data_IF_310146217049
#
_entry.id   IF_310146217049
#
_cell.length_a   1.000
_cell.length_b   1.000
_cell.length_c   1.000
_cell.angle_alpha   90.00
_cell.angle_beta   90.00
_cell.angle_gamma   90.00
#
_symmetry.space_group_name_H-M   'P 1'
#
loop_
_entity.id
_entity.type
_entity.pdbx_description
1 polymer ?
#
# COMPACT_ATOMS: atom_id res chain seq x y z
N UNK A 1 -12.20 25.76 6.70
CA UNK A 1 -12.79 25.02 5.81
C UNK A 1 -12.65 23.05 5.83
N UNK A 2 -13.29 22.42 6.49
CA UNK A 2 -13.13 21.21 6.67
C UNK A 2 -13.67 20.61 5.60
N UNK A 3 -12.73 20.01 4.60
CA UNK A 3 -13.23 19.02 3.42
C UNK A 3 -14.72 18.63 4.09
N UNK A 4 -15.90 18.37 2.84
CA UNK A 4 -16.80 17.45 3.49
C UNK A 4 -16.49 16.04 2.90
N UNK A 5 -16.93 15.31 3.77
CA UNK A 5 -16.67 13.46 2.74
C UNK A 5 -17.92 13.48 1.72
N UNK A 6 -17.32 12.38 0.89
CA UNK A 6 -18.00 12.49 -0.50
C UNK A 6 -19.52 12.20 -0.51
N UNK A 7 -20.16 12.46 0.92
CA UNK A 7 -21.55 11.63 0.52
C UNK A 7 -22.62 11.78 0.00
N UNK A 8 -22.64 13.03 -0.65
CA UNK A 8 -23.23 13.51 -1.88
C UNK A 8 -22.81 12.02 -2.90
N UNK A 9 -21.95 12.74 -4.04
CA UNK A 9 -21.45 11.74 -4.73
C UNK A 9 -21.43 10.19 -4.74
N UNK A 10 -21.43 9.83 -3.03
CA UNK A 10 -21.29 8.58 -2.86
C UNK A 10 -22.57 8.03 -2.74
N UNK A 11 -23.69 8.47 -2.15
CA UNK A 11 -25.40 8.52 -2.50
C UNK A 11 -25.62 8.53 -4.11
N UNK A 12 -25.37 9.40 -4.93
CA UNK A 12 -25.48 9.22 -5.75
C UNK A 12 -24.72 7.79 -7.08
N UNK A 13 -23.62 7.48 -6.57
CA UNK A 13 -22.67 6.41 -7.46
C UNK A 13 -23.27 5.22 -6.84
N UNK A 14 -24.11 4.86 -5.57
CA UNK A 14 -25.38 3.92 -4.90
C UNK A 14 -26.43 3.80 -5.84
N UNK A 15 -27.30 4.88 -5.81
CA UNK A 15 -27.95 4.53 -6.88
C UNK A 15 -27.92 3.79 -8.07
N UNK A 16 -26.69 4.88 -8.76
CA UNK A 16 -26.90 4.13 -10.20
C UNK A 16 -25.88 2.91 -10.27
N UNK A 17 -25.42 2.14 -9.04
CA UNK A 17 -25.21 0.72 -9.26
C UNK A 17 -26.37 0.56 -8.55
N UNK A 18 -27.14 0.67 -8.19
CA UNK A 18 -28.72 -0.15 -7.88
C UNK A 18 -29.24 -0.32 -9.23
N UNK A 19 -29.63 1.17 -10.25
CA UNK A 19 -30.16 0.97 -11.46
C UNK A 19 -29.54 0.12 -12.32
N UNK A 20 -27.93 -0.14 -12.56
CA UNK A 20 -27.08 -1.12 -13.53
C UNK A 20 -27.97 -2.47 -13.61
N UNK A 21 -28.55 -3.06 -11.71
CA UNK A 21 -28.45 -4.11 -11.22
C UNK A 21 -29.97 -4.29 -11.80
N UNK A 22 -30.78 -3.61 -11.53
CA UNK A 22 -32.51 -3.41 -11.97
C UNK A 22 -32.63 -3.43 -13.55
N UNK A 23 -31.88 -2.82 -14.17
CA UNK A 23 -31.87 -2.89 -15.82
C UNK A 23 -31.74 -4.05 -16.36
N UNK A 24 -30.93 -4.96 -15.81
CA UNK A 24 -30.55 -6.07 -16.44
C UNK A 24 -29.50 -6.35 -17.40
N UNK A 25 -28.86 -7.12 -17.68
CA UNK A 25 -27.70 -7.38 -18.79
C UNK A 25 -26.43 -6.71 -18.72
N UNK A 26 -26.22 -5.80 -17.48
CA UNK A 26 -24.77 -5.81 -17.29
C UNK A 26 -24.02 -6.66 -16.03
N UNK A 27 -23.11 -6.75 -17.20
CA UNK A 27 -21.90 -7.19 -16.42
C UNK A 27 -20.81 -6.41 -15.44
N UNK A 28 -21.40 -6.35 -14.36
CA UNK A 28 -20.86 -5.62 -12.87
C UNK A 28 -19.21 -6.42 -12.58
N UNK A 29 -18.70 -5.23 -12.10
CA UNK A 29 -17.54 -5.38 -11.33
C UNK A 29 -17.17 -6.29 -10.04
N UNK A 30 -16.59 -7.11 -9.99
CA UNK A 30 -16.27 -7.53 -9.05
C UNK A 30 -16.71 -7.04 -7.17
N UNK A 31 -16.32 -5.50 -7.22
CA UNK A 31 -16.64 -4.61 -6.00
C UNK A 31 -17.63 -3.82 -6.33
N UNK A 32 -18.75 -4.47 -7.49
CA UNK A 32 -19.99 -3.82 -7.64
C UNK A 32 -20.56 -3.45 -6.37
N UNK A 33 -21.02 -1.81 -6.06
CA UNK A 33 -21.29 -1.39 -5.09
C UNK A 33 -20.93 -1.28 -3.52
N UNK A 34 -19.22 -1.89 -3.66
CA UNK A 34 -18.67 -2.01 -2.56
C UNK A 34 -17.94 -1.16 -2.16
N UNK A 35 -18.43 -0.41 -0.95
CA UNK A 35 -17.70 1.13 -0.39
C UNK A 35 -16.53 0.63 -0.04
N UNK A 36 -15.65 1.85 -0.23
CA UNK A 36 -14.29 2.00 -0.15
C UNK A 36 -13.87 3.23 0.42
N UNK A 37 -12.71 2.89 1.95
CA UNK A 37 -11.96 3.88 1.55
C UNK A 37 -10.64 4.16 1.44
N UNK A 38 -9.92 5.21 1.03
CA UNK A 38 -8.68 5.48 0.20
C UNK A 38 -8.20 6.71 1.22
N UNK A 39 -6.34 5.94 1.36
CA UNK A 39 -5.50 6.64 2.52
C UNK A 39 -5.21 8.04 1.52
N UNK A 40 -5.18 9.36 2.81
CA UNK A 40 -5.23 10.55 2.07
C UNK A 40 -4.59 11.04 0.73
N UNK A 41 -3.19 10.23 1.26
CA UNK A 41 -1.89 10.81 0.69
C UNK A 41 -2.02 9.70 -1.17
N UNK A 42 -2.70 9.08 -1.20
CA UNK A 42 -3.69 8.38 -2.61
C UNK A 42 -4.73 9.60 -3.27
N UNK A 43 -4.25 9.58 -4.53
CA UNK A 43 -5.31 10.89 -5.48
C UNK A 43 -6.02 10.21 -5.44
N UNK A 44 -7.21 10.74 -5.23
CA UNK A 44 -8.63 10.37 -6.01
C UNK A 44 -9.51 12.06 -6.25
N UNK A 45 -9.61 11.79 -7.76
CA UNK A 45 -9.59 13.25 -8.17
C UNK A 45 -11.20 13.94 -8.04
N UNK A 46 -10.97 14.89 -7.48
CA UNK A 46 -11.77 16.00 -7.33
C UNK A 46 -11.50 16.71 -5.46
N UNK A 47 -10.94 15.81 -4.73
CA UNK A 47 -10.59 15.72 -3.68
C UNK A 47 -8.97 16.50 -3.36
N UNK A 48 -8.62 16.82 -2.53
CA UNK A 48 -7.55 17.37 -2.17
C UNK A 48 -6.43 16.07 -1.69
N UNK A 49 -5.05 16.06 -1.81
CA UNK A 49 -4.09 15.22 -1.19
C UNK A 49 -2.82 15.99 -0.65
N UNK A 50 -3.53 16.27 1.03
CA UNK A 50 -2.88 17.33 1.50
C UNK A 50 -0.86 16.39 1.99
N UNK A 51 -1.16 15.22 2.39
CA UNK A 51 0.07 15.01 2.82
C UNK A 51 -0.01 15.28 4.27
N UNK A 52 -0.85 15.92 4.95
CA UNK A 52 -0.70 16.68 6.36
C UNK A 52 -0.19 17.83 6.24
N UNK A 53 0.08 18.88 4.83
CA UNK A 53 0.90 19.76 5.15
C UNK A 53 -0.75 20.92 4.72
N UNK A 54 -1.15 21.89 5.43
CA UNK A 54 -2.32 22.73 6.12
C UNK A 54 -2.29 23.51 4.52
N UNK A 55 -1.35 23.84 3.80
CA UNK A 55 -1.15 24.84 2.43
C UNK A 55 -1.39 24.04 1.54
N UNK A 56 -1.92 22.88 1.21
CA UNK A 56 -2.51 21.82 0.34
C UNK A 56 -3.89 21.74 0.42
N UNK A 57 -4.62 21.87 1.17
CA UNK A 57 -6.26 21.87 1.71
C UNK A 57 -6.96 22.30 0.46
N UNK A 58 -6.51 22.76 -0.32
CA UNK A 58 -7.36 23.41 -1.38
C UNK A 58 -6.66 23.27 -2.74
N UNK A 59 -6.17 22.12 -2.79
CA UNK A 59 -5.33 22.00 -4.00
C UNK A 59 -6.09 20.55 -4.78
N UNK A 60 -6.93 20.33 -5.48
CA UNK A 60 -7.52 19.32 -5.86
C UNK A 60 -7.04 18.29 -6.86
N UNK A 61 -6.49 17.06 -6.49
CA UNK A 61 -6.25 16.12 -7.24
C UNK A 61 -7.33 16.46 -8.68
N UNK A 62 -6.37 16.44 -9.92
CA UNK A 62 -7.44 16.59 -10.90
C UNK A 62 -7.84 14.86 -11.80
N UNK A 63 -7.02 14.18 -10.80
CA UNK A 63 -7.07 12.67 -11.50
C UNK A 63 -6.92 11.88 -10.45
N UNK A 64 -7.35 10.24 -11.05
CA UNK A 64 -7.15 9.27 -9.68
C UNK A 64 -6.16 8.65 -9.62
N UNK A 65 -5.34 8.40 -8.51
CA UNK A 65 -3.83 7.36 -8.58
C UNK A 65 -4.42 6.08 -9.15
N UNK A 66 -3.56 5.08 -10.28
CA UNK A 66 -3.82 4.22 -10.46
C UNK A 66 -4.66 2.99 -10.05
N UNK A 67 -4.41 2.69 -8.53
CA UNK A 67 -4.94 1.61 -7.49
C UNK A 67 -6.60 1.98 -7.41
N UNK A 68 -6.86 3.49 -7.23
CA UNK A 68 -8.13 4.30 -6.89
C UNK A 68 -8.86 4.23 -8.48
N UNK A 69 -8.04 4.68 -9.74
CA UNK A 69 -9.19 4.16 -11.05
C UNK A 69 -9.33 2.63 -11.34
N UNK A 70 -8.54 1.59 -10.62
CA UNK A 70 -8.52 0.50 -10.65
C UNK A 70 -10.04 -0.01 -9.69
N UNK A 71 -9.82 0.13 -8.55
CA UNK A 71 -11.05 0.06 -7.73
C UNK A 71 -12.23 0.60 -8.05
N UNK A 72 -12.29 2.04 -8.48
CA UNK A 72 -13.78 2.61 -9.65
C UNK A 72 -14.33 1.37 -11.00
N UNK A 73 -12.99 1.26 -11.41
CA UNK A 73 -13.19 0.79 -12.56
C UNK A 73 -13.98 -0.65 -12.24
N UNK A 74 -13.49 -1.49 -10.61
CA UNK A 74 -14.40 -2.67 -10.53
C UNK A 74 -15.31 -2.76 -10.06
N UNK A 75 -16.40 -1.21 -10.26
CA UNK A 75 -17.50 -0.91 -9.59
C UNK A 75 -17.32 -0.89 -7.85
N UNK A 76 -16.15 -0.07 -7.02
CA UNK A 76 -16.44 0.30 -5.77
C UNK A 76 -16.34 1.96 -6.04
N UNK A 77 -17.24 2.01 -5.04
CA UNK A 77 -17.69 3.36 -4.30
C UNK A 77 -16.82 4.38 -2.96
N UNK A 78 -15.77 4.90 -3.36
CA UNK A 78 -15.27 5.47 -2.66
C UNK A 78 -15.93 6.24 -2.02
N UNK A 79 -15.87 6.28 -0.43
CA UNK A 79 -16.79 6.80 0.55
C UNK A 79 -16.09 7.93 1.28
N UNK A 80 -14.95 7.96 1.05
CA UNK A 80 -13.87 9.32 1.61
C UNK A 80 -12.75 8.84 1.68
N UNK A 81 -11.57 9.86 2.13
CA UNK A 81 -10.43 9.99 2.38
C UNK A 81 -10.26 9.35 3.81
N UNK A 82 -8.54 8.91 4.25
CA UNK A 82 -8.32 8.41 5.56
C UNK A 82 -6.93 9.40 5.55
N UNK A 83 -7.50 10.06 7.44
CA UNK A 83 -6.10 10.61 7.97
C UNK A 83 -4.95 10.21 7.54
N UNK A 84 -3.86 10.55 7.85
CA UNK A 84 -2.56 9.70 7.62
C UNK A 84 -1.86 11.11 8.76
N UNK A 85 -0.91 10.08 9.52
CA UNK A 85 0.92 10.85 9.69
C UNK A 85 1.16 11.58 8.37
N UNK A 86 1.66 12.52 9.13
CA UNK A 86 2.23 14.18 8.31
C UNK A 86 2.94 13.65 7.58
N UNK A 87 3.53 13.87 6.35
CA UNK A 87 4.42 13.50 5.47
C UNK A 87 4.60 11.97 5.43
N UNK A 88 3.60 11.43 6.34
CA UNK A 88 4.24 9.58 6.11
C UNK A 88 5.24 9.22 7.16
N UNK A 89 5.95 9.85 7.70
CA UNK A 89 7.28 9.62 8.48
C UNK A 89 7.12 9.82 9.59
N UNK A 90 5.82 8.68 10.54
CA UNK A 90 5.63 8.23 11.59
C UNK A 90 5.19 7.08 11.69
N UNK A 91 5.14 6.25 12.64
CA UNK A 91 4.21 4.82 13.67
C UNK A 91 3.28 5.39 13.79
N UNK A 92 3.01 6.36 14.16
CA UNK A 92 1.77 7.18 14.66
C UNK A 92 1.36 8.05 13.63
N UNK A 93 -0.36 8.47 13.88
CA UNK A 93 -1.31 9.11 13.07
C UNK A 93 -1.80 10.74 13.64
N UNK A 94 -0.67 11.78 13.35
CA UNK A 94 -0.73 12.57 13.86
C UNK A 94 -0.24 13.46 13.00
N UNK A 95 -1.82 14.60 12.52
CA UNK A 95 -1.59 15.22 11.47
C UNK A 95 -1.79 16.43 11.65
N UNK A 96 -1.56 17.48 11.12
CA UNK A 96 -1.45 19.31 11.38
C UNK A 96 -3.11 19.88 10.95
N UNK A 97 -3.86 18.91 9.83
CA UNK A 97 -4.75 19.02 9.10
C UNK A 97 -6.26 18.50 9.67
N UNK A 98 -5.45 17.34 10.17
CA UNK A 98 -6.69 16.38 10.34
C UNK A 98 -7.40 16.20 11.92
N UNK A 99 -5.92 16.31 13.05
CA UNK A 99 -5.81 15.79 14.20
C UNK A 99 -5.17 14.43 14.42
N UNK A 100 -5.63 14.31 15.22
CA UNK A 100 -4.77 12.30 15.72
C UNK A 100 -5.79 11.76 15.57
N UNK A 101 -5.27 10.58 15.00
CA UNK A 101 -6.56 9.54 14.79
C UNK A 101 -6.43 8.87 15.77
N UNK A 102 -7.39 7.98 16.55
CA UNK A 102 -7.46 7.58 17.68
C UNK A 102 -7.66 5.71 17.23
N UNK A 103 -7.40 5.14 18.13
CA UNK A 103 -7.87 3.58 17.90
C UNK A 103 -8.74 3.33 18.80
N UNK A 104 -9.85 2.64 17.48
CA UNK A 104 -11.00 2.42 17.91
C UNK A 104 -11.18 1.25 19.16
N UNK A 105 -10.28 0.26 20.01
CA UNK A 105 -10.38 -0.28 20.82
C UNK A 105 -10.32 0.47 22.16
N UNK A 106 -9.65 1.13 22.01
CA UNK A 106 -9.07 2.13 23.35
C UNK A 106 -8.71 3.59 22.46
N UNK A 107 -9.69 4.44 22.36
CA UNK A 107 -8.99 5.29 22.32
C UNK A 107 -7.86 6.30 22.76
N UNK A 108 -8.28 6.53 24.18
CA UNK A 108 -7.17 7.37 24.91
C UNK A 108 -6.00 6.41 25.39
N UNK A 109 -5.91 5.29 25.30
CA UNK A 109 -4.69 4.39 25.52
C UNK A 109 -3.74 4.17 24.28
N UNK A 110 -4.19 4.05 23.49
CA UNK A 110 -3.85 3.08 21.97
C UNK A 110 -3.59 3.56 20.82
N UNK A 111 -2.30 3.23 20.41
CA UNK A 111 -2.20 4.17 19.06
C UNK A 111 -3.32 3.60 17.68
N UNK A 112 -3.36 3.73 16.39
CA UNK A 112 -4.04 3.35 15.86
C UNK A 112 -2.83 3.26 14.75
N UNK A 113 -1.76 2.89 15.13
CA UNK A 113 -0.67 3.09 13.78
C UNK A 113 -0.66 4.45 12.89
N UNK A 114 0.96 3.84 12.29
CA UNK A 114 1.02 4.71 11.13
C UNK A 114 1.68 4.22 9.86
N UNK A 115 1.84 4.69 8.71
CA UNK A 115 1.48 6.08 8.55
C UNK A 115 -0.09 5.83 8.31
N UNK A 116 -1.01 4.79 8.04
CA UNK A 116 -2.04 4.53 7.48
C UNK A 116 -3.17 3.89 8.88
N UNK A 117 -3.05 4.60 9.72
CA UNK A 117 -3.75 4.48 10.91
C UNK A 117 -5.47 4.89 10.93
N UNK A 118 -5.40 6.17 10.20
CA UNK A 118 -7.01 6.22 9.75
C UNK A 118 -7.78 5.22 8.94
N UNK A 119 -6.76 4.55 8.10
CA UNK A 119 -7.45 3.55 7.31
C UNK A 119 -7.90 2.03 8.23
N UNK A 120 -6.92 2.07 8.93
CA UNK A 120 -7.07 0.71 9.97
C UNK A 120 -8.25 1.00 10.98
N UNK A 121 -8.21 2.05 11.40
CA UNK A 121 -9.28 2.78 12.35
C UNK A 121 -10.87 2.56 12.26
N UNK A 122 -11.08 3.08 10.46
CA UNK A 122 -12.20 3.08 9.93
C UNK A 122 -12.74 1.58 9.26
N UNK A 123 -11.80 0.86 9.28
CA UNK A 123 -12.06 -0.51 8.69
C UNK A 123 -11.98 -1.24 10.51
N UNK A 124 -11.54 -1.14 11.60
CA UNK A 124 -11.49 -1.79 12.66
C UNK A 124 -13.39 -1.06 13.29
N UNK A 125 -13.54 -0.08 12.87
CA UNK A 125 -14.87 0.69 13.55
C UNK A 125 -15.95 0.12 13.32
N UNK A 126 -15.95 -0.84 12.18
CA UNK A 126 -16.87 -0.90 10.87
C UNK A 126 -17.47 0.07 9.86
N UNK A 127 -16.89 1.00 9.77
CA UNK A 127 -17.23 2.31 8.60
C UNK A 127 -16.74 2.08 7.47
N UNK A 128 -15.99 0.86 6.92
CA UNK A 128 -15.41 0.42 5.26
C UNK A 128 -15.23 -0.82 5.39
N UNK A 129 -15.44 -1.49 4.66
CA UNK A 129 -15.33 -2.87 4.47
C UNK A 129 -13.79 -3.29 3.84
N UNK A 130 -13.71 -2.27 3.39
CA UNK A 130 -12.08 -2.27 2.56
C UNK A 130 -11.40 -1.10 2.12
N UNK A 131 -10.29 -1.18 2.25
CA UNK A 131 -9.60 0.26 1.87
C UNK A 131 -8.16 0.16 2.04
N UNK A 132 -7.81 1.40 0.68
CA UNK A 132 -6.65 1.17 -0.29
C UNK A 132 -5.50 2.05 0.94
N UNK A 133 -4.47 1.59 1.41
CA UNK A 133 -3.12 2.15 1.87
C UNK A 133 -1.66 2.35 1.29
N UNK A 134 -1.17 2.69 1.57
CA UNK A 134 0.55 2.47 1.26
C UNK A 134 1.65 2.16 2.40
N UNK A 135 2.51 1.43 2.03
CA UNK A 135 3.30 0.76 2.54
C UNK A 135 4.82 0.92 2.28
N UNK A 136 5.66 1.21 2.46
CA UNK A 136 7.41 1.36 2.25
C UNK A 136 7.78 0.84 3.40
N UNK A 137 7.87 1.45 4.74
CA UNK A 137 8.67 0.76 5.87
C UNK A 137 8.04 0.22 6.57
N UNK A 138 6.60 -0.40 6.10
CA UNK A 138 5.51 -0.75 7.60
C UNK A 138 4.00 0.21 7.73
N UNK A 139 3.68 0.80 6.58
CA UNK A 139 2.41 1.63 7.00
C UNK A 139 1.28 1.12 6.54
N UNK A 140 0.79 -0.22 6.06
CA UNK A 140 -0.03 -0.86 6.10
C UNK A 140 -0.33 -1.62 7.44
N UNK A 141 1.27 -2.39 7.83
CA UNK A 141 1.20 -3.58 8.72
C UNK A 141 1.13 -3.28 9.99
N UNK A 142 1.85 -2.42 10.32
CA UNK A 142 1.62 -2.04 11.88
C UNK A 142 0.00 -1.27 12.18
N UNK A 143 -0.14 -0.50 11.13
CA UNK A 143 -1.43 0.37 11.75
C UNK A 143 -2.24 -0.94 12.05
N UNK A 144 -2.33 -1.78 11.06
CA UNK A 144 -3.35 -3.28 11.17
C UNK A 144 -3.21 -4.41 12.22
N UNK A 145 -1.91 -3.75 12.82
CA UNK A 145 -1.50 -5.07 14.09
C UNK A 145 -2.18 -4.19 14.76
N UNK A 146 -1.88 -2.92 15.17
CA UNK A 146 -2.49 -1.59 16.06
C UNK A 146 -4.16 -1.76 16.42
N UNK A 147 -5.19 -2.05 15.42
CA UNK A 147 -6.29 -1.77 14.65
C UNK A 147 -6.94 -3.70 14.56
N UNK A 148 -5.94 -4.33 14.64
CA UNK A 148 -7.18 -5.44 14.73
C UNK A 148 -7.60 -6.38 13.57
N UNK A 149 -7.18 -5.72 12.42
CA UNK A 149 -7.47 -5.70 11.12
C UNK A 149 -6.47 -6.66 10.23
N UNK A 150 -6.71 -6.96 9.23
CA UNK A 150 -6.30 -7.63 8.01
C UNK A 150 -5.39 -6.70 7.46
N UNK A 151 -3.92 -6.86 6.66
CA UNK A 151 -3.71 -5.78 6.04
C UNK A 151 -2.83 -6.56 5.47
N UNK A 152 -2.83 -6.46 3.52
CA UNK A 152 -1.58 -6.95 2.65
C UNK A 152 -0.72 -6.15 1.83
N UNK A 153 0.20 -6.24 2.30
CA UNK A 153 1.77 -5.48 1.43
C UNK A 153 1.91 -6.09 0.15
N UNK A 154 1.62 -6.18 -0.74
CA UNK A 154 1.82 -7.06 -1.92
C UNK A 154 3.07 -6.98 -1.99
N UNK A 155 3.78 -7.91 -3.15
CA UNK A 155 5.07 -7.74 -3.77
C UNK A 155 5.10 -6.19 -4.48
N UNK A 156 6.43 -5.70 -4.29
CA UNK A 156 6.43 -3.94 -5.30
C UNK A 156 6.42 -4.46 -6.30
N UNK A 157 5.69 -3.31 -6.92
CA UNK A 157 5.46 -3.26 -8.60
C UNK A 157 4.74 -4.14 -8.52
N UNK A 158 3.59 -4.98 -8.03
CA UNK A 158 2.30 -5.44 -8.01
C UNK A 158 1.22 -4.60 -8.47
N UNK A 159 0.90 -3.50 -7.43
CA UNK A 159 0.44 -2.61 -7.31
C UNK A 159 0.69 -1.26 -8.12
N UNK A 160 -0.12 -0.73 -8.78
CA UNK A 160 1.07 0.38 -9.66
C UNK A 160 0.45 1.82 -8.92
N UNK A 161 1.61 2.61 -9.06
CA UNK A 161 1.88 3.81 -7.84
C UNK A 161 1.63 4.47 -8.90
N UNK A 162 1.28 6.21 -8.38
CA UNK A 162 0.99 7.02 -8.94
C UNK A 162 2.13 7.85 -9.04
N UNK A 163 2.66 8.90 -10.13
CA UNK A 163 3.53 9.84 -10.13
C UNK A 163 4.03 10.30 -8.78
N UNK A 164 5.55 10.61 -8.86
CA UNK A 164 6.04 10.79 -7.44
C UNK A 164 5.26 12.47 -6.85
N UNK A 165 4.55 12.56 -5.40
CA UNK A 165 4.23 14.06 -5.38
C UNK A 165 4.87 14.65 -5.05
N UNK A 166 5.96 15.34 -5.76
CA UNK A 166 7.13 15.93 -5.09
C UNK A 166 7.18 16.87 -4.11
N UNK A 167 7.30 15.55 -2.72
CA UNK A 167 7.16 16.08 -1.63
C UNK A 167 9.15 15.76 -1.22
N UNK A 168 9.65 14.60 -2.00
CA UNK A 168 11.31 15.14 -2.07
C UNK A 168 11.58 15.65 -3.11
N UNK A 169 13.06 16.61 -2.87
CA UNK A 169 13.53 17.41 -3.93
C UNK A 169 14.29 16.65 -5.00
N UNK A 170 13.54 17.14 -6.06
CA UNK A 170 13.33 16.04 -7.78
C UNK A 170 15.03 16.11 -7.69
N UNK A 171 16.10 16.25 -7.34
CA UNK A 171 17.45 16.41 -7.65
C UNK A 171 17.95 14.83 -6.52
N UNK A 172 17.37 14.19 -5.80
CA UNK A 172 18.07 13.48 -5.18
C UNK A 172 17.30 12.12 -5.94
N UNK A 173 16.21 11.75 -6.09
CA UNK A 173 15.49 10.58 -6.36
C UNK A 173 16.58 10.19 -8.03
N UNK A 174 16.24 11.37 -8.74
CA UNK A 174 17.02 10.90 -10.20
C UNK A 174 18.75 10.52 -9.77
N UNK A 175 19.18 10.90 -8.70
CA UNK A 175 20.75 10.70 -8.12
C UNK A 175 21.02 9.05 -7.79
N UNK A 176 19.57 8.72 -6.77
CA UNK A 176 19.21 7.36 -6.13
C UNK A 176 18.71 6.44 -7.06
N UNK A 177 18.28 6.69 -7.76
CA UNK A 177 17.67 5.84 -9.59
C UNK A 177 19.05 5.34 -10.15
N UNK A 178 20.44 6.76 -10.12
CA UNK A 178 21.68 6.33 -10.84
C UNK A 178 22.39 5.30 -10.00
N UNK A 179 22.48 5.85 -8.96
CA UNK A 179 23.23 5.02 -7.74
C UNK A 179 22.17 3.43 -7.89
N UNK A 180 21.38 3.26 -7.76
CA UNK A 180 20.62 1.69 -7.50
C UNK A 180 21.15 1.25 -9.14
N UNK A 181 21.16 1.58 -10.21
CA UNK A 181 21.43 1.20 -11.34
C UNK A 181 22.94 1.12 -11.72
N UNK A 182 23.87 1.80 -11.49
CA UNK A 182 25.38 2.09 -11.31
C UNK A 182 25.91 0.58 -9.88
N UNK A 183 24.95 0.41 -8.59
CA UNK A 183 25.23 -0.63 -8.02
C UNK A 183 24.82 -1.81 -8.80
N UNK A 184 23.96 -2.09 -9.72
CA UNK A 184 23.97 -3.16 -10.08
C UNK A 184 24.34 -3.98 -11.35
N UNK A 185 25.50 -2.83 -11.88
CA UNK A 185 26.33 -3.63 -13.06
C UNK A 185 28.12 -3.53 -12.20
N UNK A 186 28.00 -3.34 -10.96
CA UNK A 186 29.23 -3.80 -10.20
C UNK A 186 29.33 -5.00 -9.43
N UNK A 187 27.92 -5.24 -9.11
CA UNK A 187 27.62 -6.87 -8.63
C UNK A 187 27.22 -8.14 -9.17
N UNK A 188 26.45 -7.83 -10.55
CA UNK A 188 26.54 -8.95 -11.30
C UNK A 188 27.35 -9.29 -11.79
N UNK A 189 28.99 -8.85 -11.91
CA UNK A 189 29.79 -9.54 -12.19
C UNK A 189 30.87 -10.45 -11.18
N UNK A 190 31.14 -10.00 -10.42
CA UNK A 190 31.33 -10.50 -8.96
C UNK A 190 30.62 -12.07 -8.26
N UNK A 191 29.15 -12.27 -8.56
CA UNK A 191 28.28 -13.18 -8.04
C UNK A 191 28.16 -14.58 -9.00
N UNK A 192 28.56 -13.64 -10.87
CA UNK A 192 28.73 -14.91 -11.98
C UNK A 192 29.88 -15.65 -12.22
N UNK A 193 31.11 -15.24 -11.19
CA UNK A 193 32.38 -15.67 -11.33
C UNK A 193 32.34 -16.47 -10.13
N UNK A 194 31.88 -16.26 -9.08
CA UNK A 194 31.50 -17.19 -7.83
C UNK A 194 31.00 -18.68 -8.43
N UNK A 195 30.20 -18.36 -8.87
CA UNK A 195 29.14 -19.61 -9.00
C UNK A 195 29.78 -20.44 -10.20
N UNK A 196 30.22 -20.50 -11.21
CA UNK A 196 31.26 -20.92 -11.99
C UNK A 196 32.75 -21.20 -11.20
N UNK A 197 33.01 -21.00 -10.08
CA UNK A 197 33.95 -21.59 -9.65
C UNK A 197 33.52 -22.65 -8.48
N UNK A 198 32.38 -22.88 -8.12
CA UNK A 198 31.51 -23.52 -7.47
C UNK A 198 30.68 -25.25 -7.53
N UNK A 199 30.20 -24.76 -9.03
CA UNK A 199 30.14 -25.88 -10.22
C UNK A 199 31.28 -26.69 -10.54
N UNK A 200 32.33 -26.13 -10.79
CA UNK A 200 33.71 -26.80 -11.27
C UNK A 200 34.29 -27.79 -10.27
N UNK A 201 33.80 -27.61 -9.04
CA UNK A 201 34.34 -28.07 -7.58
C UNK A 201 33.47 -29.16 -7.42
N UNK A 202 32.29 -29.40 -7.87
CA UNK A 202 31.18 -30.32 -7.71
C UNK A 202 31.79 -31.34 -8.94
N UNK A 203 32.08 -30.76 -10.02
CA UNK A 203 31.86 -31.45 -11.22
C UNK A 203 33.49 -32.66 -10.65
N UNK A 204 34.37 -32.29 -10.50
CA UNK A 204 35.54 -32.72 -9.99
C UNK A 204 35.88 -34.29 -8.72
N UNK A 205 34.57 -34.01 -7.92
CA UNK A 205 34.49 -35.03 -6.81
C UNK A 205 34.17 -35.80 -6.64
N UNK A 206 33.18 -36.37 -8.26
CA UNK A 206 32.53 -37.53 -8.08
C UNK A 206 33.13 -38.51 -9.24
N UNK A 207 34.12 -39.10 -8.38
CA UNK A 207 34.78 -40.82 -8.80
C UNK A 207 36.02 -41.20 -8.09
N UNK A 208 35.51 -42.01 -6.82
CA UNK A 208 36.59 -43.23 -6.28
C UNK A 208 35.68 -44.15 -5.40
N UNK A 209 35.81 -45.33 -5.45
CA UNK A 209 36.05 -45.91 -4.63
C UNK A 209 35.32 -46.52 -3.20
N UNK A 210 34.09 -47.11 -3.32
CA UNK A 210 34.12 -48.73 -2.69
C UNK A 210 34.38 -49.15 -1.24
N UNK A 211 34.25 -49.92 -0.70
CA UNK A 211 34.97 -50.73 0.69
C UNK A 211 33.88 -51.07 1.69
N UNK A 212 33.37 -51.98 1.70
CA UNK A 212 32.98 -53.02 2.79
C UNK A 212 32.83 -53.13 4.27
N UNK A 213 31.49 -53.44 5.05
CA UNK A 213 31.66 -53.42 6.74
C UNK A 213 31.60 -54.93 6.86
N UNK A 214 32.47 -55.02 7.20
CA UNK A 214 31.86 -56.32 8.38
C UNK A 214 31.19 -56.06 9.33
N UNK A 215 30.26 -57.28 10.03
CA UNK A 215 29.29 -57.27 11.50
C UNK A 215 30.06 -57.73 12.74
N UNK A 216 30.08 -56.84 13.56
CA UNK A 216 29.41 -57.65 14.69
C UNK A 216 29.22 -57.22 16.36
N UNK A 217 28.43 -57.33 17.11
CA UNK A 217 28.02 -56.82 18.25
C UNK A 217 29.19 -57.23 19.74
N UNK A 218 28.95 -56.67 20.87
CA UNK A 218 28.21 -56.81 21.94
C UNK A 218 27.32 -56.01 22.42
#
# INVERSE_FOLDING_TARGET
MRWPPLFDETRKAAKEADRQLEAGGAEVGPLHSVPVTIKESLDVAGTPSTWGLPHRRSQLSQTDDPGVARLKQAGAIVIGKSNIMQLLMSCESVNPVYGRVRNPWRPEERSSGGSSGAEAAILAAGGSPLGLGTDVGGSIRPPSHCCGIHGLKPTPGRVPSGKPKGIVHRHEIDRLRDLTLAGSEHRGSSYRSQLRSQDRRRAAGACSSSGAVPAEIP
#
